data_IF_089103352854
#
_entry.id   IF_089103352854
#
_cell.length_a   1.000
_cell.length_b   1.000
_cell.length_c   1.000
_cell.angle_alpha   90.00
_cell.angle_beta   90.00
_cell.angle_gamma   90.00
#
_symmetry.space_group_name_H-M   'P 1'
#
loop_
_entity.id
_entity.type
_entity.pdbx_description
1 polymer ?
#
# COMPACT_ATOMS: atom_id res chain seq x y z
N UNK A 1 11.33 7.03 12.78
CA UNK A 1 9.79 6.18 14.02
C UNK A 1 9.97 5.42 14.28
N UNK A 2 9.56 4.73 15.60
CA UNK A 2 9.84 3.83 16.01
C UNK A 2 8.79 2.62 16.28
N UNK A 3 9.04 1.64 15.88
CA UNK A 3 7.17 0.94 16.01
C UNK A 3 7.85 -0.42 16.65
N UNK A 4 6.34 -1.21 17.13
CA UNK A 4 5.93 -2.78 17.55
C UNK A 4 5.58 -3.17 16.42
N UNK A 5 6.02 -4.42 15.66
CA UNK A 5 4.96 -4.96 14.78
C UNK A 5 4.76 -6.61 15.72
N UNK A 6 3.15 -6.91 15.80
CA UNK A 6 2.72 -7.72 16.78
C UNK A 6 2.67 -8.86 15.47
N UNK A 7 2.52 -10.24 15.38
CA UNK A 7 2.07 -10.76 14.49
C UNK A 7 2.89 -10.78 13.29
N UNK A 8 3.75 -11.84 13.00
CA UNK A 8 4.68 -12.20 11.52
C UNK A 8 4.30 -12.88 11.02
N UNK A 9 3.10 -13.46 10.59
CA UNK A 9 2.59 -13.78 9.70
C UNK A 9 2.84 -13.01 8.19
N UNK A 10 2.34 -13.43 6.73
CA UNK A 10 2.69 -12.69 5.65
C UNK A 10 2.49 -11.06 5.59
N UNK A 11 1.16 -10.92 6.42
CA UNK A 11 1.13 -9.11 6.32
C UNK A 11 2.25 -8.41 6.97
N UNK A 12 2.36 -9.02 7.99
CA UNK A 12 3.38 -8.26 9.48
C UNK A 12 4.71 -8.46 9.23
N UNK A 13 5.24 -9.76 8.69
CA UNK A 13 6.56 -9.93 7.71
C UNK A 13 6.73 -8.48 6.80
N UNK A 14 5.56 -8.61 5.84
CA UNK A 14 6.13 -7.46 4.99
C UNK A 14 6.19 -6.05 5.53
N UNK A 15 5.57 -5.87 6.08
CA UNK A 15 5.48 -4.81 7.14
C UNK A 15 6.78 -4.57 7.88
N UNK A 16 7.43 -5.38 8.44
CA UNK A 16 8.85 -5.22 8.83
C UNK A 16 9.40 -5.06 7.92
N UNK A 17 9.55 -5.36 6.85
CA UNK A 17 10.66 -5.71 5.53
C UNK A 17 10.64 -3.82 5.18
N UNK A 18 9.52 -3.90 4.67
CA UNK A 18 9.26 -2.14 4.14
C UNK A 18 9.78 -1.18 5.77
N UNK A 19 9.19 -1.45 6.51
CA UNK A 19 9.08 -0.06 7.27
C UNK A 19 10.98 0.09 7.75
N UNK A 20 11.49 -0.84 7.74
CA UNK A 20 12.91 -1.41 7.92
C UNK A 20 13.44 -0.96 6.92
N UNK A 21 13.50 -0.79 5.32
CA UNK A 21 14.18 -0.51 4.18
C UNK A 21 13.79 1.09 4.30
N UNK A 22 13.25 1.83 5.12
CA UNK A 22 12.66 3.11 4.85
C UNK A 22 13.60 3.74 6.04
N UNK A 23 14.05 2.81 6.74
CA UNK A 23 14.83 3.04 8.08
C UNK A 23 14.41 3.94 9.49
N UNK A 24 13.41 2.93 9.49
CA UNK A 24 12.21 2.75 10.94
C UNK A 24 12.86 1.64 11.69
N UNK A 25 12.94 2.28 13.20
CA UNK A 25 13.07 1.10 14.22
C UNK A 25 11.93 0.56 14.35
N UNK A 26 12.46 -0.96 13.94
CA UNK A 26 10.88 -1.63 13.61
C UNK A 26 11.78 -2.77 14.84
N UNK A 27 10.78 -3.16 15.98
CA UNK A 27 10.45 -4.17 16.94
C UNK A 27 9.04 -5.63 16.42
N UNK A 28 10.42 -6.58 16.19
CA UNK A 28 9.21 -7.55 15.47
C UNK A 28 8.77 -8.42 16.27
N UNK A 29 7.65 -8.97 16.64
CA UNK A 29 7.17 -9.72 17.85
C UNK A 29 6.04 -10.77 17.25
N UNK A 30 6.24 -12.42 17.47
CA UNK A 30 5.23 -13.23 17.30
C UNK A 30 5.55 -14.49 18.28
N UNK A 31 5.01 -15.52 18.52
CA UNK A 31 5.12 -16.73 19.47
C UNK A 31 5.61 -17.65 18.42
N UNK A 32 5.92 -17.27 17.15
CA UNK A 32 6.63 -18.48 16.48
C UNK A 32 8.02 -18.37 16.06
N UNK A 33 8.63 -18.76 16.67
CA UNK A 33 10.32 -19.20 16.51
C UNK A 33 11.06 -18.99 15.27
N UNK A 34 9.91 -19.32 14.55
CA UNK A 34 10.42 -19.50 12.50
C UNK A 34 9.72 -18.47 11.87
N UNK A 35 8.48 -17.91 12.12
CA UNK A 35 8.51 -16.01 12.02
C UNK A 35 9.30 -15.27 12.64
N UNK A 36 9.89 -14.63 13.54
CA UNK A 36 10.96 -14.12 14.37
C UNK A 36 11.90 -14.38 13.59
N UNK A 37 12.52 -15.86 13.21
CA UNK A 37 13.55 -15.99 13.25
C UNK A 37 14.07 -15.37 11.14
N UNK A 38 13.23 -15.40 10.69
CA UNK A 38 12.98 -14.71 9.30
C UNK A 38 13.19 -13.15 8.90
N UNK A 39 13.04 -11.98 10.14
CA UNK A 39 13.18 -10.67 10.00
C UNK A 39 14.14 -10.59 10.69
N UNK A 40 14.58 -11.46 11.59
CA UNK A 40 15.63 -10.47 12.99
C UNK A 40 17.28 -10.00 12.30
N UNK A 41 17.30 -10.24 10.71
CA UNK A 41 18.38 -9.58 10.32
C UNK A 41 18.32 -8.44 9.74
N UNK A 42 16.90 -8.29 9.54
CA UNK A 42 16.41 -7.09 8.78
C UNK A 42 15.45 -5.80 9.86
N UNK A 43 15.49 -6.24 11.15
CA UNK A 43 14.92 -5.36 11.58
C UNK A 43 15.58 -4.59 13.02
N UNK A 44 15.46 -3.92 13.94
CA UNK A 44 16.42 -3.42 14.87
C UNK A 44 15.98 -4.75 16.00
N UNK A 45 15.50 -5.38 16.21
CA UNK A 45 14.88 -6.44 17.33
C UNK A 45 13.89 -7.35 17.20
N UNK A 46 13.80 -8.27 17.11
CA UNK A 46 12.95 -9.46 17.18
C UNK A 46 13.01 -10.17 18.26
N UNK A 47 11.50 -10.45 18.75
CA UNK A 47 11.38 -11.52 20.51
C UNK A 47 10.18 -12.16 19.95
N UNK A 48 10.47 -13.71 20.19
CA UNK A 48 9.62 -14.32 20.37
C UNK A 48 8.94 -14.41 21.53
N UNK A 49 7.85 -14.40 21.68
CA UNK A 49 6.96 -13.20 23.48
C UNK A 49 5.42 -14.16 22.40
N UNK A 50 4.76 -14.50 23.29
CA UNK A 50 3.27 -14.87 23.45
C UNK A 50 2.73 -12.93 24.50
N UNK A 51 2.34 -12.77 22.60
CA UNK A 51 1.42 -11.37 22.89
C UNK A 51 0.15 -11.53 23.82
N UNK A 52 -0.73 -12.78 23.91
CA UNK A 52 -1.69 -12.94 24.57
C UNK A 52 -1.33 -12.72 26.22
N UNK A 53 -0.30 -12.76 26.83
CA UNK A 53 0.22 -12.66 28.33
C UNK A 53 0.67 -11.34 28.50
N UNK A 54 0.32 -10.43 29.70
CA UNK A 54 0.30 -9.28 29.73
C UNK A 54 1.82 -9.24 30.33
N UNK A 55 2.40 -10.15 30.93
CA UNK A 55 3.61 -9.96 31.93
C UNK A 55 4.72 -10.01 30.35
N UNK A 56 4.17 -10.49 29.31
CA UNK A 56 5.30 -10.95 28.02
C UNK A 56 5.34 -9.43 27.48
N UNK A 57 4.17 -9.05 27.21
CA UNK A 57 3.92 -7.43 26.55
C UNK A 57 4.51 -6.80 27.28
N UNK A 58 4.46 -6.95 28.59
CA UNK A 58 5.27 -5.67 29.74
C UNK A 58 6.57 -5.84 29.44
N UNK A 59 7.60 -6.29 28.76
CA UNK A 59 8.38 -6.46 28.25
C UNK A 59 9.25 -5.46 27.10
N UNK A 60 8.34 -5.55 26.86
CA UNK A 60 8.68 -4.88 25.41
C UNK A 60 8.61 -2.71 25.97
N UNK A 61 8.95 -1.99 24.85
CA UNK A 61 9.47 -0.74 25.24
C UNK A 61 7.83 -0.02 24.68
N UNK A 62 7.41 0.01 25.01
CA UNK A 62 5.52 0.47 24.75
C UNK A 62 5.10 1.63 24.81
N UNK A 63 6.01 2.30 25.99
CA UNK A 63 5.75 3.58 26.04
C UNK A 63 6.76 4.46 25.05
N UNK A 64 7.72 4.02 24.64
CA UNK A 64 9.23 4.77 24.06
C UNK A 64 9.01 4.29 22.61
N UNK A 65 7.77 3.71 22.07
CA UNK A 65 7.24 3.57 20.11
C UNK A 65 6.20 4.73 20.03
N UNK A 66 6.67 4.96 18.57
CA UNK A 66 5.47 5.64 18.29
C UNK A 66 3.97 5.08 18.00
N UNK A 67 4.36 3.81 17.71
CA UNK A 67 3.09 3.25 17.26
C UNK A 67 2.99 2.02 17.44
N UNK A 68 1.95 1.12 17.59
CA UNK A 68 1.91 -0.85 17.99
C UNK A 68 1.36 -0.81 17.02
N UNK A 69 1.27 -2.15 15.83
CA UNK A 69 1.08 -2.63 14.76
C UNK A 69 0.21 -4.26 15.24
N UNK A 70 -0.80 -4.38 15.48
CA UNK A 70 -1.27 -5.89 15.84
C UNK A 70 -1.70 -6.15 14.30
N UNK A 71 -1.00 -7.24 13.51
CA UNK A 71 -1.23 -7.69 12.48
C UNK A 71 -1.45 -9.29 12.19
N UNK A 72 -1.97 -9.64 13.65
CA UNK A 72 -2.93 -10.75 14.33
C UNK A 72 -3.77 -10.95 13.34
N UNK A 73 -3.76 -11.95 11.82
CA UNK A 73 -5.19 -11.70 11.04
C UNK A 73 -6.18 -13.47 11.34
N UNK A 74 -5.12 -14.35 11.73
CA UNK A 74 -6.15 -15.53 11.87
C UNK A 74 -6.41 -16.00 13.18
N UNK A 75 -6.31 -15.57 14.11
CA UNK A 75 -6.88 -15.86 15.65
C UNK A 75 -7.58 -14.41 16.09
N UNK A 76 -8.52 -13.95 15.73
CA UNK A 76 -9.44 -13.06 16.12
C UNK A 76 -9.26 -12.99 17.94
N UNK A 77 -9.65 -14.11 18.67
CA UNK A 77 -9.25 -13.75 19.96
C UNK A 77 -8.00 -13.47 20.56
N UNK A 78 -7.02 -13.78 19.82
CA UNK A 78 -5.50 -13.42 20.20
C UNK A 78 -5.40 -11.46 19.98
N UNK A 79 -6.00 -11.18 18.35
CA UNK A 79 -6.11 -10.04 18.33
C UNK A 79 -6.37 -9.38 18.87
N UNK A 80 -7.94 -9.81 19.32
CA UNK A 80 -8.88 -8.51 20.33
C UNK A 80 -7.79 -8.76 21.72
N UNK A 81 -7.75 -9.59 22.19
CA UNK A 81 -6.79 -10.05 23.18
C UNK A 81 -5.56 -9.24 23.31
N UNK A 82 -4.97 -9.13 22.56
CA UNK A 82 -3.46 -8.04 22.40
C UNK A 82 -4.22 -6.60 22.68
N UNK A 83 -5.17 -6.52 21.49
CA UNK A 83 -5.18 -4.81 21.67
C UNK A 83 -5.76 -4.57 23.09
N UNK A 84 -7.05 -5.40 23.85
CA UNK A 84 -6.92 -5.05 24.73
C UNK A 84 -5.99 -4.52 26.35
N UNK A 85 -5.31 -5.72 25.94
CA UNK A 85 -3.98 -5.60 27.19
C UNK A 85 -3.00 -4.11 26.48
N UNK A 86 -2.36 -3.57 25.22
CA UNK A 86 -1.68 -2.70 24.65
C UNK A 86 -2.73 -1.51 25.28
N UNK A 87 -4.27 -1.45 25.18
CA UNK A 87 -4.97 -0.15 25.92
C UNK A 87 -4.67 -0.17 27.53
N UNK A 88 -5.06 -1.15 28.08
CA UNK A 88 -4.49 -1.10 29.72
C UNK A 88 -3.11 -0.87 29.80
N UNK A 89 -1.78 -1.25 29.00
CA UNK A 89 -0.76 -0.64 29.53
C UNK A 89 -0.54 0.55 28.46
N UNK A 90 -1.44 1.21 28.65
CA UNK A 90 -1.46 2.58 27.74
C UNK A 90 -0.85 2.81 26.76
N UNK A 91 -0.73 2.13 25.74
CA UNK A 91 -0.39 2.37 24.45
C UNK A 91 -1.70 3.40 23.32
N UNK A 92 -1.01 4.58 23.38
CA UNK A 92 -1.67 5.78 22.75
C UNK A 92 -1.94 5.16 21.43
N UNK A 93 -1.51 4.70 20.20
CA UNK A 93 -1.14 4.92 19.07
C UNK A 93 -0.87 3.14 18.59
N UNK A 94 -2.03 2.50 18.43
CA UNK A 94 -2.65 1.00 17.75
C UNK A 94 -3.41 1.25 16.34
N UNK A 95 -2.71 0.50 15.37
CA UNK A 95 -3.55 -0.12 14.29
C UNK A 95 -3.46 -1.30 14.47
N UNK A 96 -4.71 -1.97 13.93
CA UNK A 96 -5.10 -3.34 13.59
C UNK A 96 -5.50 -3.58 12.50
N UNK A 97 -4.83 -4.94 12.54
CA UNK A 97 -5.66 -5.81 11.47
C UNK A 97 -7.05 -6.54 11.86
N UNK A 98 -8.19 -6.13 10.84
CA UNK A 98 -9.25 -7.19 10.93
C UNK A 98 -9.32 -8.18 9.67
N UNK A 99 -9.82 -8.97 9.70
CA UNK A 99 -10.30 -10.34 9.35
C UNK A 99 -11.74 -10.46 8.32
N UNK A 100 -12.33 -9.77 9.17
CA UNK A 100 -14.12 -9.58 8.45
C UNK A 100 -14.80 -8.41 9.40
N UNK A 101 -15.91 -8.12 8.96
CA UNK A 101 -16.28 -6.83 9.91
C UNK A 101 -17.21 -7.09 11.01
N UNK A 102 -17.34 -8.39 12.08
CA UNK A 102 -17.53 -8.40 13.21
C UNK A 102 -15.99 -8.34 13.83
N UNK A 103 -14.67 -8.66 13.34
CA UNK A 103 -13.47 -8.46 13.76
C UNK A 103 -13.32 -6.53 14.09
N UNK A 104 -13.87 -6.08 12.67
CA UNK A 104 -13.72 -4.64 12.32
C UNK A 104 -14.22 -4.13 12.88
N UNK A 105 -15.83 -4.75 13.92
CA UNK A 105 -16.73 -3.90 14.79
C UNK A 105 -16.07 -3.58 16.34
N UNK A 106 -15.65 -4.97 16.69
CA UNK A 106 -14.80 -4.80 17.71
C UNK A 106 -13.49 -3.90 18.11
N UNK A 107 -13.27 -4.11 17.15
CA UNK A 107 -11.75 -3.16 17.05
C UNK A 107 -12.25 -1.24 16.84
N UNK A 108 -13.33 -1.07 16.24
CA UNK A 108 -13.75 -0.23 16.41
C UNK A 108 -14.24 0.42 18.10
N UNK A 109 -14.88 -1.01 18.81
CA UNK A 109 -15.55 -0.41 19.80
C UNK A 109 -14.83 -0.16 21.03
N UNK A 110 -13.18 -0.73 20.72
CA UNK A 110 -12.08 -0.32 21.19
C UNK A 110 -11.19 1.32 20.98
N UNK A 111 -11.57 1.80 19.48
CA UNK A 111 -11.33 2.83 19.54
C UNK A 111 -9.95 2.73 19.23
N UNK A 112 -9.74 1.79 18.56
CA UNK A 112 -8.65 1.69 17.23
C UNK A 112 -8.55 2.75 16.75
N UNK A 113 -7.16 3.47 16.63
CA UNK A 113 -7.13 4.45 16.15
C UNK A 113 -7.26 4.14 13.68
N UNK A 114 -6.05 2.90 13.39
CA UNK A 114 -6.58 2.69 12.25
C UNK A 114 -6.78 1.02 12.13
N UNK A 115 -7.99 0.72 11.43
CA UNK A 115 -8.27 -0.95 11.24
C UNK A 115 -7.65 -1.18 9.54
N UNK A 116 -7.04 -2.20 9.97
CA UNK A 116 -6.62 -2.06 8.35
C UNK A 116 -7.29 -3.91 8.23
N UNK A 117 -7.36 -3.75 6.95
CA UNK A 117 -8.06 -5.15 5.92
C UNK A 117 -7.51 -5.07 4.50
N UNK A 118 -6.29 -5.91 4.43
CA UNK A 118 -5.33 -5.72 3.26
C UNK A 118 -6.34 -6.66 2.64
N UNK A 119 -7.21 -7.63 2.73
CA UNK A 119 -7.83 -8.85 1.66
C UNK A 119 -8.89 -7.74 0.93
N UNK A 120 -9.58 -6.94 2.01
CA UNK A 120 -10.66 -6.26 0.93
C UNK A 120 -9.64 -5.04 0.28
N UNK A 121 -8.57 -4.31 0.58
CA UNK A 121 -7.80 -2.94 -0.45
C UNK A 121 -7.74 -3.82 -1.75
N UNK A 122 -6.98 -5.47 -1.30
CA UNK A 122 -5.83 -5.81 -2.59
C UNK A 122 -7.35 -6.50 -3.80
N UNK A 123 -8.03 -7.12 -3.06
CA UNK A 123 -9.85 -7.74 -3.59
C UNK A 123 -10.10 -5.95 -4.96
N UNK A 124 -10.74 -5.14 -3.67
CA UNK A 124 -11.18 -4.12 -4.93
C UNK A 124 -10.44 -3.38 -5.54
N UNK A 125 -8.87 -3.67 -5.65
CA UNK A 125 -7.74 -3.50 -6.63
C UNK A 125 -7.84 -4.28 -8.05
N UNK A 126 -8.06 -5.30 -7.95
CA UNK A 126 -8.13 -6.54 -8.90
C UNK A 126 -9.32 -6.57 -9.67
N UNK A 127 -10.60 -6.28 -8.46
CA UNK A 127 -11.93 -6.54 -9.25
C UNK A 127 -11.91 -4.96 -10.60
N UNK A 128 -10.95 -3.32 -10.04
CA UNK A 128 -10.95 -2.41 -10.54
C UNK A 128 -10.03 -3.12 -12.43
N UNK A 129 -9.12 -3.56 -12.13
CA UNK A 129 -8.85 -3.96 -13.11
C UNK A 129 -8.88 -4.98 -13.75
N UNK A 130 -9.59 -6.18 -13.28
CA UNK A 130 -10.49 -6.74 -14.16
C UNK A 130 -11.67 -6.27 -14.62
N UNK A 131 -12.15 -5.27 -14.17
CA UNK A 131 -13.42 -4.16 -14.83
C UNK A 131 -13.17 -3.37 -15.74
N UNK A 132 -11.95 -2.82 -15.64
CA UNK A 132 -11.09 -1.67 -16.24
C UNK A 132 -10.14 -2.28 -18.00
N UNK A 133 -9.91 -3.24 -17.84
CA UNK A 133 -9.04 -4.27 -19.16
C UNK A 133 -7.63 -3.60 -18.61
N UNK A 134 -7.20 -2.77 -18.15
CA UNK A 134 -6.13 -1.98 -17.62
C UNK A 134 -5.52 -2.16 -16.43
N UNK A 135 -4.60 -1.86 -16.32
CA UNK A 135 -3.46 -2.19 -15.12
C UNK A 135 -3.44 -0.86 -15.03
N UNK A 136 -4.64 -0.72 -13.32
CA UNK A 136 -4.64 0.37 -12.92
C UNK A 136 -4.22 1.02 -11.79
N UNK A 137 -3.92 1.75 -11.59
CA UNK A 137 -3.27 2.22 -10.19
C UNK A 137 -4.45 3.35 -9.84
N UNK A 138 -4.77 3.63 -8.53
CA UNK A 138 -6.36 4.70 -8.21
C UNK A 138 -5.81 5.58 -6.88
N UNK A 139 -5.72 6.35 -6.98
CA UNK A 139 -6.25 7.45 -5.76
C UNK A 139 -7.40 8.04 -5.58
N UNK A 140 -8.05 7.94 -4.83
CA UNK A 140 -9.50 8.54 -4.78
C UNK A 140 -8.84 9.93 -4.16
N UNK A 141 -9.19 11.01 -4.36
CA UNK A 141 -9.31 12.56 -3.99
C UNK A 141 -10.20 12.87 -2.66
N UNK A 142 -11.76 12.79 -3.52
CA UNK A 142 -12.78 13.20 -3.30
C UNK A 142 -13.82 12.02 -2.61
N UNK A 143 -14.82 12.20 -2.85
CA UNK A 143 -16.21 11.38 -3.16
C UNK A 143 -16.17 10.65 -4.45
N UNK A 144 -15.78 12.06 -5.36
CA UNK A 144 -16.50 11.75 -7.05
C UNK A 144 -14.68 11.54 -7.75
N UNK A 145 -13.95 12.36 -7.52
CA UNK A 145 -12.44 12.48 -8.23
C UNK A 145 -11.10 11.95 -7.64
N UNK A 146 -10.74 11.41 -8.62
CA UNK A 146 -9.38 10.35 -8.53
C UNK A 146 -8.30 10.97 -9.45
N UNK A 147 -7.06 10.49 -9.01
CA UNK A 147 -5.91 10.21 -9.98
C UNK A 147 -5.82 8.76 -10.36
N UNK A 148 -5.80 8.35 -11.16
CA UNK A 148 -6.07 7.21 -12.57
C UNK A 148 -4.26 6.95 -12.92
N UNK A 149 -3.61 5.81 -12.68
CA UNK A 149 -2.39 5.63 -13.19
C UNK A 149 -2.24 4.40 -14.48
N UNK A 150 -2.46 4.63 -15.12
CA UNK A 150 -2.86 3.33 -16.41
C UNK A 150 -1.60 3.04 -17.23
N UNK A 151 -0.95 1.95 -17.90
CA UNK A 151 -0.09 1.39 -19.10
C UNK A 151 -1.08 2.10 -20.13
N UNK A 152 -0.46 2.59 -21.15
CA UNK A 152 -0.54 3.02 -22.22
C UNK A 152 -1.35 1.82 -23.26
N UNK A 153 -2.90 1.66 -23.29
CA UNK A 153 -3.69 0.60 -24.32
C UNK A 153 -2.69 0.58 -25.59
N UNK A 154 -3.10 -0.36 -26.49
CA UNK A 154 -2.65 -0.59 -27.77
C UNK A 154 -3.42 0.58 -28.78
N UNK A 155 -4.54 0.39 -28.76
CA UNK A 155 -5.22 1.65 -29.14
C UNK A 155 -4.90 3.30 -29.27
N UNK A 156 -3.97 3.22 -28.68
CA UNK A 156 -2.92 4.87 -27.88
C UNK A 156 -1.83 4.83 -28.46
N UNK A 157 -1.50 3.58 -28.75
CA UNK A 157 0.39 3.90 -29.11
C UNK A 157 0.43 4.59 -30.85
N UNK A 158 0.86 5.15 -30.52
CA UNK A 158 1.81 6.24 -31.72
C UNK A 158 1.06 7.72 -31.94
N UNK A 159 -0.41 7.61 -30.35
CA UNK A 159 -0.69 9.02 -31.12
C UNK A 159 -0.19 10.01 -30.11
N UNK A 160 -0.26 11.46 -30.11
CA UNK A 160 0.28 12.35 -29.58
C UNK A 160 -0.28 12.53 -28.24
N UNK A 161 -0.06 12.70 -26.86
CA UNK A 161 -1.12 12.99 -25.70
C UNK A 161 -1.83 14.21 -26.01
N UNK A 162 -1.98 15.21 -26.58
CA UNK A 162 -2.63 15.96 -26.76
C UNK A 162 -3.73 15.83 -27.85
N UNK A 163 -3.07 14.66 -28.74
CA UNK A 163 -4.55 14.00 -29.91
C UNK A 163 -5.19 13.37 -29.13
N UNK A 164 -5.34 13.26 -28.30
CA UNK A 164 -6.22 11.98 -27.64
C UNK A 164 -7.27 12.69 -26.88
N UNK A 165 -7.64 14.18 -26.34
CA UNK A 165 -8.56 15.15 -26.34
C UNK A 165 -9.02 14.56 -25.25
N UNK A 166 -8.56 13.96 -24.20
CA UNK A 166 -9.12 13.43 -23.24
C UNK A 166 -10.31 14.73 -22.25
N UNK A 167 -9.67 15.79 -21.93
CA UNK A 167 -10.12 16.68 -21.46
C UNK A 167 -11.55 17.05 -21.71
N UNK A 168 -11.58 17.29 -23.42
CA UNK A 168 -12.74 17.79 -24.07
C UNK A 168 -14.02 16.08 -24.02
N UNK A 169 -12.93 15.02 -24.06
CA UNK A 169 -14.58 14.46 -24.77
C UNK A 169 -14.46 12.62 -23.51
N UNK A 170 -13.76 13.01 -22.34
CA UNK A 170 -13.78 12.32 -21.13
C UNK A 170 -13.81 13.30 -19.89
N UNK A 171 -14.04 14.42 -19.70
CA UNK A 171 -13.61 15.15 -18.86
C UNK A 171 -12.18 14.43 -18.22
N UNK A 172 -11.42 13.88 -18.27
CA UNK A 172 -9.99 13.74 -17.84
C UNK A 172 -8.65 14.36 -18.28
N UNK A 173 -8.06 15.19 -17.20
CA UNK A 173 -6.95 15.98 -17.61
C UNK A 173 -5.73 15.02 -17.38
N UNK A 174 -5.10 14.71 -18.47
CA UNK A 174 -3.95 14.17 -18.26
C UNK A 174 -2.83 14.97 -17.41
N UNK A 175 -2.49 14.70 -16.20
CA UNK A 175 -1.14 15.25 -15.58
C UNK A 175 -0.34 15.24 -15.17
N UNK A 176 0.34 13.65 -16.09
CA UNK A 176 1.97 13.61 -16.02
C UNK A 176 1.85 12.05 -17.01
N UNK A 177 2.96 11.87 -17.71
CA UNK A 177 3.42 10.74 -18.65
C UNK A 177 4.22 10.27 -17.76
N UNK A 178 4.31 8.96 -17.35
CA UNK A 178 5.82 7.95 -17.15
C UNK A 178 6.08 7.67 -18.54
N UNK A 179 7.36 7.93 -19.16
CA UNK A 179 8.08 7.21 -19.76
C UNK A 179 9.49 6.79 -19.10
N UNK A 180 9.62 5.59 -20.26
CA UNK A 180 10.77 4.44 -19.68
C UNK A 180 12.20 4.77 -20.43
N UNK A 181 12.76 5.40 -19.85
CA UNK A 181 13.95 5.89 -20.96
C UNK A 181 15.17 4.56 -20.69
N UNK A 182 15.71 4.44 -21.82
CA UNK A 182 16.74 3.43 -21.85
C UNK A 182 18.15 4.32 -21.49
N UNK A 183 18.78 3.97 -20.16
CA UNK A 183 19.96 4.51 -19.46
C UNK A 183 21.03 4.06 -19.52
N UNK A 184 22.39 4.20 -20.00
CA UNK A 184 23.56 3.31 -19.38
C UNK A 184 24.00 3.34 -18.21
N UNK A 185 24.36 2.33 -17.57
CA UNK A 185 24.98 3.01 -16.11
C UNK A 185 26.61 3.19 -16.77
N UNK A 186 27.39 3.27 -15.38
CA UNK A 186 29.45 3.61 -15.31
C UNK A 186 30.11 2.79 -16.15
N UNK A 187 29.06 1.09 -16.36
CA UNK A 187 29.84 -0.15 -17.16
C UNK A 187 29.49 -0.62 -18.37
N UNK A 188 28.46 0.41 -18.93
CA UNK A 188 27.81 0.20 -20.33
C UNK A 188 26.77 -0.66 -20.17
N UNK A 189 25.86 -0.96 -19.12
CA UNK A 189 24.69 -2.37 -19.11
C UNK A 189 23.47 -0.86 -19.08
N UNK A 190 23.03 -1.32 -19.99
CA UNK A 190 21.51 -0.16 -20.51
C UNK A 190 20.65 -0.91 -19.60
N UNK A 191 19.89 0.25 -19.24
CA UNK A 191 18.36 -0.57 -17.98
C UNK A 191 17.20 0.65 -18.46
N UNK A 192 16.17 0.01 -18.35
CA UNK A 192 14.94 0.96 -18.55
C UNK A 192 14.68 2.12 -17.23
N UNK A 193 14.83 3.34 -16.82
CA UNK A 193 14.59 3.92 -15.81
C UNK A 193 13.49 5.38 -16.05
N UNK A 194 12.41 4.87 -14.97
CA UNK A 194 11.54 5.27 -15.38
C UNK A 194 11.76 7.08 -14.97
N UNK A 195 11.14 8.01 -16.06
CA UNK A 195 11.05 9.38 -15.85
C UNK A 195 9.27 9.64 -15.96
N UNK A 196 8.96 10.27 -14.81
CA UNK A 196 7.95 11.71 -15.23
C UNK A 196 7.61 12.69 -15.65
N UNK A 197 7.31 13.11 -17.44
CA UNK A 197 7.33 14.16 -17.81
C UNK A 197 5.83 14.71 -17.72
N UNK A 198 6.05 16.24 -17.61
CA UNK A 198 4.38 16.71 -17.37
C UNK A 198 4.32 16.71 -19.30
N UNK A 199 2.94 16.91 -19.18
CA UNK A 199 2.48 17.40 -20.95
C UNK A 199 2.36 17.91 -21.54
N UNK A 200 3.61 18.24 -22.48
CA UNK A 200 4.33 19.26 -23.45
C UNK A 200 4.04 18.91 -24.73
N UNK A 201 3.64 19.80 -25.74
CA UNK A 201 3.95 19.85 -26.97
C UNK A 201 5.20 18.89 -27.80
N UNK A 202 6.24 18.82 -26.96
CA UNK A 202 7.31 18.17 -27.26
C UNK A 202 7.95 16.90 -27.10
N UNK A 203 6.75 15.95 -26.38
CA UNK A 203 6.65 14.90 -25.66
C UNK A 203 6.99 13.40 -26.02
N UNK A 204 6.69 13.86 -27.67
CA UNK A 204 6.42 12.49 -28.68
C UNK A 204 5.32 11.28 -28.43
N UNK A 205 5.46 10.91 -29.37
CA UNK A 205 4.23 9.99 -29.45
C UNK A 205 4.61 8.97 -27.99
N UNK A 206 3.17 8.46 -28.18
CA UNK A 206 2.86 7.48 -26.64
C UNK A 206 3.25 5.76 -26.99
N UNK A 207 4.13 5.39 -25.82
CA UNK A 207 5.06 4.12 -26.70
C UNK A 207 4.01 2.98 -25.83
N UNK A 208 3.87 1.85 -25.95
CA UNK A 208 2.88 0.56 -25.42
C UNK A 208 3.82 0.32 -23.61
N UNK A 209 4.54 0.97 -23.36
CA UNK A 209 5.56 1.21 -22.30
C UNK A 209 5.25 2.31 -21.54
N UNK A 210 4.79 3.22 -21.57
CA UNK A 210 4.40 4.32 -20.98
C UNK A 210 3.12 4.43 -20.12
N UNK A 211 3.32 5.18 -18.91
CA UNK A 211 1.81 4.96 -17.91
C UNK A 211 1.58 6.45 -18.32
N UNK A 212 0.13 6.77 -18.19
CA UNK A 212 -0.70 7.62 -18.23
C UNK A 212 -1.21 7.89 -16.79
N UNK A 213 -1.46 9.21 -16.22
CA UNK A 213 -1.20 9.85 -15.18
C UNK A 213 -2.52 10.99 -15.44
N UNK A 214 -3.46 10.35 -14.99
CA UNK A 214 -5.10 11.15 -15.53
C UNK A 214 -5.80 11.70 -13.94
N UNK A 215 -6.01 12.56 -14.25
CA UNK A 215 -7.12 12.84 -13.28
C UNK A 215 -8.91 13.80 -13.51
N UNK A 216 -9.44 13.13 -12.78
CA UNK A 216 -11.17 13.25 -13.22
C UNK A 216 -11.85 12.46 -12.42
N UNK A 217 -13.30 12.31 -12.76
CA UNK A 217 -14.28 11.53 -12.37
C UNK A 217 -14.05 9.80 -13.05
N UNK A 218 -14.38 8.81 -11.73
CA UNK A 218 -14.51 7.51 -11.86
C UNK A 218 -15.07 7.03 -13.01
N UNK A 219 -16.32 7.81 -13.21
CA UNK A 219 -17.33 7.09 -14.13
C UNK A 219 -16.80 7.82 -15.51
N UNK A 220 -16.10 8.96 -15.66
CA UNK A 220 -15.65 9.21 -16.65
C UNK A 220 -14.47 8.26 -17.60
N UNK A 221 -13.32 7.35 -16.59
CA UNK A 221 -12.63 7.13 -16.86
C UNK A 221 -12.90 5.56 -17.20
N UNK A 222 -13.76 5.36 -16.58
CA UNK A 222 -14.96 4.33 -17.11
C UNK A 222 -15.37 4.14 -18.62
N UNK A 223 -15.80 5.33 -18.81
CA UNK A 223 -16.34 5.29 -20.21
C UNK A 223 -15.36 5.26 -21.42
N UNK A 224 -14.09 6.14 -20.82
CA UNK A 224 -12.63 5.48 -21.66
C UNK A 224 -12.59 4.34 -21.94
N UNK A 225 -12.30 3.84 -20.51
CA UNK A 225 -11.74 2.43 -20.35
C UNK A 225 -12.70 0.59 -21.54
N UNK A 226 -13.77 1.61 -21.70
CA UNK A 226 -15.18 1.00 -22.35
C UNK A 226 -14.55 0.86 -23.87
N UNK A 227 -14.06 2.27 -24.37
CA UNK A 227 -13.55 2.16 -26.41
C UNK A 227 -11.66 1.76 -26.42
N UNK A 228 -11.46 1.77 -25.49
CA UNK A 228 -10.15 0.90 -25.17
C UNK A 228 -9.89 -0.34 -25.20
#
# INVERSE_FOLDING_TARGET
MKCIIIGLGTYGRVLVEELSALNHEVIAVDNDINRVERVKDVCEAAFQIEATEELALSVLPLKKVDIVLVAIGENLGASVRVVALLKKLGVERIFARANDNVHKNILQAFGIEKILIPEERAARSLVRELELGVRTDFFRVDSKHCVFRFQVPEQLVGMSPNDLHLDERFHLKIIAIKKMKKVQNFIGIEYNDPEVVNVTDDDGPLEATDELVCYGKEADFRKLCKLL
#
